data_IF_445250502470
#
_entry.id   IF_445250502470
#
_cell.length_a   1.000
_cell.length_b   1.000
_cell.length_c   1.000
_cell.angle_alpha   90.00
_cell.angle_beta   90.00
_cell.angle_gamma   90.00
#
_symmetry.space_group_name_H-M   'P 1'
#
loop_
_entity.id
_entity.type
_entity.pdbx_description
1 polymer ?
#
# COMPACT_ATOMS: atom_id res chain seq x y z
N UNK A 1 -14.98 -10.39 -11.98
CA UNK A 1 -14.33 -11.61 -12.97
C UNK A 1 -13.71 -10.66 -14.23
N UNK A 2 -12.72 -11.11 -14.53
CA UNK A 2 -11.26 -10.86 -15.25
C UNK A 2 -12.04 -10.61 -17.19
N UNK A 3 -12.27 -9.13 -17.83
CA UNK A 3 -12.74 -8.95 -19.01
C UNK A 3 -11.75 -7.90 -19.19
N UNK A 4 -10.92 -8.19 -20.30
CA UNK A 4 -9.75 -7.42 -21.50
C UNK A 4 -11.15 -6.09 -22.33
N UNK A 5 -12.41 -6.53 -22.65
CA UNK A 5 -13.11 -5.23 -23.33
C UNK A 5 -13.08 -3.86 -22.54
N UNK A 6 -12.70 -4.34 -21.15
CA UNK A 6 -12.79 -2.89 -20.78
C UNK A 6 -11.97 -1.95 -20.62
N UNK A 7 -10.93 -2.42 -21.55
CA UNK A 7 -10.04 -1.59 -22.07
C UNK A 7 -10.41 -0.37 -23.46
N UNK A 8 -11.39 -0.60 -23.82
CA UNK A 8 -11.93 -0.30 -24.58
C UNK A 8 -13.18 0.63 -24.44
N UNK A 9 -14.00 0.47 -22.96
CA UNK A 9 -14.92 1.12 -22.91
C UNK A 9 -14.32 2.35 -21.59
N UNK A 10 -13.56 3.29 -21.79
CA UNK A 10 -13.02 4.16 -20.91
C UNK A 10 -12.55 4.36 -19.27
N UNK A 11 -11.65 3.33 -19.28
CA UNK A 11 -11.24 2.49 -18.16
C UNK A 11 -10.51 3.47 -17.34
N UNK A 12 -11.12 3.67 -16.18
CA UNK A 12 -10.37 4.16 -15.18
C UNK A 12 -9.06 3.24 -14.65
N UNK A 13 -7.26 3.75 -14.04
CA UNK A 13 -6.83 2.67 -14.11
C UNK A 13 -6.39 3.53 -12.23
N UNK A 14 -6.30 2.24 -12.04
CA UNK A 14 -5.75 1.81 -10.08
C UNK A 14 -4.57 1.30 -10.23
N UNK A 15 -3.89 1.52 -9.25
CA UNK A 15 -3.08 0.75 -8.68
C UNK A 15 -2.76 0.38 -7.23
N UNK A 16 -2.83 -0.98 -7.13
CA UNK A 16 -3.23 -1.78 -5.48
C UNK A 16 -1.82 -2.80 -4.99
N UNK A 17 -1.22 -2.31 -4.04
CA UNK A 17 -0.35 -2.88 -3.35
C UNK A 17 -0.50 -4.48 -3.29
N UNK A 18 0.58 -5.15 -3.42
CA UNK A 18 0.63 -6.34 -4.30
C UNK A 18 -0.09 -7.61 -2.51
N UNK A 19 0.31 -6.42 -1.19
CA UNK A 19 -0.39 -7.43 -0.41
C UNK A 19 -2.00 -7.12 0.04
N UNK A 20 -2.39 -6.26 -1.01
CA UNK A 20 -3.75 -6.23 -0.56
C UNK A 20 -4.81 -6.78 -1.98
N UNK A 21 -3.80 -7.68 -3.04
CA UNK A 21 -4.04 -8.33 -4.33
C UNK A 21 -5.70 -9.18 -3.80
N UNK A 22 -5.45 -10.18 -3.18
CA UNK A 22 -6.66 -10.96 -2.87
C UNK A 22 -7.59 -10.53 -1.85
N UNK A 23 -7.63 -9.84 -0.97
CA UNK A 23 -8.77 -9.07 -0.92
C UNK A 23 -9.33 -8.31 -1.99
N UNK A 24 -8.80 -7.63 -2.25
CA UNK A 24 -9.35 -6.29 -3.36
C UNK A 24 -10.26 -7.07 -4.52
N UNK A 25 -9.00 -8.67 -5.12
CA UNK A 25 -10.27 -8.94 -5.91
C UNK A 25 -11.29 -9.59 -5.56
N UNK A 26 -11.28 -10.34 -4.54
CA UNK A 26 -12.29 -10.93 -3.48
C UNK A 26 -13.28 -10.40 -3.88
N UNK A 27 -13.19 -8.89 -3.29
CA UNK A 27 -14.56 -7.95 -3.02
C UNK A 27 -15.35 -7.37 -4.14
N UNK A 28 -14.27 -7.35 -5.46
CA UNK A 28 -14.46 -7.58 -6.61
C UNK A 28 -15.59 -8.27 -7.16
N UNK A 29 -15.34 -9.30 -7.08
CA UNK A 29 -16.08 -10.80 -7.36
C UNK A 29 -17.34 -10.70 -6.32
N UNK A 30 -17.23 -10.37 -5.02
CA UNK A 30 -18.44 -10.61 -4.53
C UNK A 30 -19.60 -9.23 -5.00
N UNK A 31 -19.16 -7.99 -5.58
CA UNK A 31 -19.41 -7.00 -6.01
C UNK A 31 -20.10 -7.12 -7.68
N UNK A 32 -19.50 -8.63 -8.34
CA UNK A 32 -19.54 -8.29 -9.79
C UNK A 32 -19.00 -7.22 -10.34
N UNK A 33 -18.14 -6.55 -10.03
CA UNK A 33 -17.48 -5.82 -10.53
C UNK A 33 -16.67 -6.31 -11.44
N UNK A 34 -16.34 -5.59 -13.36
CA UNK A 34 -15.47 -6.36 -14.49
C UNK A 34 -14.15 -5.61 -13.90
N UNK A 35 -13.04 -6.34 -14.11
CA UNK A 35 -11.54 -5.74 -13.90
C UNK A 35 -10.94 -6.39 -15.43
N UNK A 36 -9.61 -5.65 -15.56
CA UNK A 36 -8.88 -6.11 -15.91
C UNK A 36 -7.02 -6.12 -15.52
N UNK A 37 -6.32 -7.08 -15.31
CA UNK A 37 -5.59 -7.13 -14.77
C UNK A 37 -4.46 -6.97 -15.69
N UNK A 38 -3.45 -6.04 -15.80
CA UNK A 38 -2.22 -5.80 -16.54
C UNK A 38 -0.61 -6.46 -15.70
N UNK A 39 -0.80 -7.50 -15.63
CA UNK A 39 0.36 -8.10 -15.07
C UNK A 39 1.63 -8.42 -15.93
N UNK A 40 1.20 -9.06 -17.33
CA UNK A 40 2.13 -9.40 -18.47
C UNK A 40 2.75 -7.70 -18.77
N UNK A 41 2.19 -6.81 -19.12
CA UNK A 41 3.05 -5.38 -19.54
C UNK A 41 3.17 -4.43 -18.75
N UNK A 42 3.28 -5.34 -17.51
CA UNK A 42 3.86 -4.24 -15.94
C UNK A 42 5.37 -4.44 -15.88
N UNK A 43 6.42 -4.31 -16.28
CA UNK A 43 7.99 -4.35 -16.39
C UNK A 43 7.79 -4.18 -14.38
N UNK A 44 7.41 -3.41 -13.68
CA UNK A 44 7.71 -2.78 -13.19
C UNK A 44 6.22 -2.30 -11.51
N UNK A 45 6.72 -3.66 -10.39
CA UNK A 45 5.49 -3.25 -9.41
C UNK A 45 5.59 -2.47 -8.44
N UNK A 46 6.70 -1.48 -8.29
CA UNK A 46 7.02 -1.13 -7.57
C UNK A 46 5.98 -0.36 -7.05
N UNK A 47 5.16 0.49 -8.11
CA UNK A 47 3.61 1.48 -7.54
C UNK A 47 2.43 0.37 -7.44
N UNK A 48 2.20 -0.67 -7.29
CA UNK A 48 1.39 -2.01 -7.15
C UNK A 48 1.13 -2.43 -8.26
N UNK A 49 0.20 -3.53 -8.46
CA UNK A 49 -0.61 -4.16 -9.24
C UNK A 49 -1.80 -3.38 -10.14
N UNK A 50 -1.17 -3.01 -11.36
CA UNK A 50 -2.15 -1.52 -12.28
C UNK A 50 -3.61 -3.14 -12.59
N UNK A 51 -4.58 -2.61 -12.11
CA UNK A 51 -6.33 -2.36 -12.85
C UNK A 51 -6.85 -1.74 -13.39
N UNK A 52 -7.37 -2.20 -14.60
CA UNK A 52 -8.08 -1.61 -15.56
C UNK A 52 -10.04 -1.76 -14.82
N UNK A 53 -10.85 -0.91 -14.63
CA UNK A 53 -12.10 -1.28 -14.16
C UNK A 53 -12.90 0.06 -14.91
N UNK A 54 -13.99 0.07 -15.26
CA UNK A 54 -15.14 0.93 -15.63
C UNK A 54 -15.58 2.08 -14.98
N UNK A 55 -15.26 3.24 -15.08
CA UNK A 55 -15.85 4.37 -14.34
C UNK A 55 -17.48 4.27 -13.85
N UNK A 56 -17.98 3.60 -14.16
CA UNK A 56 -19.29 3.65 -13.44
C UNK A 56 -19.39 2.78 -12.59
N UNK A 57 -18.54 1.83 -12.26
CA UNK A 57 -18.60 1.13 -10.57
C UNK A 57 -17.22 1.96 -10.16
N UNK A 58 -17.07 3.22 -10.04
CA UNK A 58 -15.83 4.06 -9.31
C UNK A 58 -16.66 3.99 -7.62
N UNK A 59 -17.80 4.28 -7.86
CA UNK A 59 -18.55 4.59 -6.03
C UNK A 59 -18.34 2.89 -5.80
N UNK A 60 -18.68 2.05 -6.34
CA UNK A 60 -18.09 0.39 -5.98
C UNK A 60 -16.99 0.47 -4.79
N UNK A 61 -16.00 0.95 -5.63
CA UNK A 61 -14.89 0.76 -5.74
C UNK A 61 -14.69 1.41 -4.48
N UNK A 62 -14.84 2.97 -4.45
CA UNK A 62 -14.28 4.08 -3.56
C UNK A 62 -14.65 3.05 -2.01
N UNK A 63 -16.66 2.53 -1.77
CA UNK A 63 -16.29 1.69 -0.68
C UNK A 63 -15.65 0.73 -0.57
N UNK A 64 -15.34 -0.15 -1.27
CA UNK A 64 -14.29 -1.26 -1.09
C UNK A 64 -12.72 -0.47 -0.84
N UNK A 65 -12.53 0.32 -0.49
CA UNK A 65 -11.17 0.72 -0.61
C UNK A 65 -11.43 0.75 0.88
N UNK A 66 -12.42 2.16 1.44
CA UNK A 66 -12.96 2.64 2.23
C UNK A 66 -12.96 1.71 3.53
N UNK A 67 -14.39 0.40 2.85
CA UNK A 67 -14.22 -0.48 3.99
C UNK A 67 -13.31 -1.65 4.30
N UNK A 68 -12.48 -1.75 3.37
CA UNK A 68 -11.23 -2.97 3.98
C UNK A 68 -9.97 -2.09 3.72
N UNK A 69 -9.80 -0.82 4.10
CA UNK A 69 -9.03 -0.12 4.21
C UNK A 69 -7.65 -0.36 3.43
N UNK A 70 -7.84 -0.74 2.07
CA UNK A 70 -6.93 -0.98 0.75
C UNK A 70 -6.62 0.23 0.38
N UNK A 71 -4.99 -0.26 0.07
CA UNK A 71 -4.55 1.16 -0.20
C UNK A 71 -4.32 1.43 -1.52
N UNK A 72 -4.93 2.25 -2.41
CA UNK A 72 -5.30 1.98 -3.83
C UNK A 72 -4.54 3.62 -4.50
N UNK A 73 -4.08 3.42 -5.82
CA UNK A 73 -3.23 4.62 -6.14
C UNK A 73 -3.95 4.87 -7.86
N UNK A 74 -4.20 6.00 -8.13
CA UNK A 74 -4.68 6.96 -9.15
C UNK A 74 -3.70 7.42 -9.65
N UNK A 75 -3.63 7.47 -10.90
CA UNK A 75 -1.92 7.70 -11.39
C UNK A 75 -1.71 9.29 -11.28
N UNK A 76 -2.41 9.94 -10.59
CA UNK A 76 -2.60 11.23 -10.30
C UNK A 76 -1.92 11.13 -8.34
N UNK A 77 -1.97 10.31 -7.61
CA UNK A 77 -1.51 10.45 -6.35
C UNK A 77 -0.03 9.43 -6.30
N UNK A 78 0.64 9.77 -5.82
CA UNK A 78 2.00 8.94 -5.44
C UNK A 78 1.76 8.18 -4.35
N UNK A 79 1.86 7.55 -4.05
CA UNK A 79 2.17 6.97 -2.17
C UNK A 79 3.77 6.60 -1.90
N UNK A 80 4.23 7.19 -1.09
CA UNK A 80 4.88 6.79 0.41
C UNK A 80 3.99 5.96 1.32
N UNK A 81 3.94 4.67 1.40
CA UNK A 81 3.00 4.20 2.21
C UNK A 81 3.10 4.35 3.71
N UNK A 82 2.43 5.83 3.95
CA UNK A 82 2.72 6.63 5.64
C UNK A 82 2.51 5.74 6.85
N UNK A 83 2.02 4.97 6.25
CA UNK A 83 1.40 3.65 7.96
C UNK A 83 2.90 2.93 7.83
N UNK A 84 3.48 2.68 6.93
CA UNK A 84 4.55 1.84 6.53
C UNK A 84 6.34 2.81 7.45
N UNK A 85 6.34 3.96 6.59
CA UNK A 85 6.99 4.87 7.19
C UNK A 85 7.08 5.33 8.81
N UNK A 86 5.59 5.51 9.47
CA UNK A 86 5.41 5.76 10.79
C UNK A 86 6.08 4.16 12.06
N UNK A 87 5.67 3.17 11.00
CA UNK A 87 6.41 1.85 11.85
C UNK A 87 8.03 1.84 11.87
N UNK A 88 8.21 2.50 10.73
CA UNK A 88 10.05 2.85 10.44
C UNK A 88 10.39 3.64 11.45
N UNK A 89 9.63 4.60 11.62
CA UNK A 89 10.12 5.61 12.24
C UNK A 89 10.04 4.83 13.89
N UNK A 90 9.03 4.58 14.16
CA UNK A 90 8.94 3.79 16.02
C UNK A 90 10.06 2.91 15.92
N UNK A 91 10.76 2.03 15.14
CA UNK A 91 11.56 1.49 15.14
C UNK A 91 12.92 1.67 15.20
N UNK A 92 13.29 3.08 14.44
CA UNK A 92 14.51 3.92 14.61
C UNK A 92 14.56 4.59 15.82
N UNK A 93 13.19 5.09 16.08
CA UNK A 93 13.02 5.41 17.90
C UNK A 93 13.59 5.25 18.66
N UNK A 94 12.90 3.74 18.88
CA UNK A 94 13.45 2.86 19.99
C UNK A 94 15.10 2.29 19.73
N UNK A 95 15.97 1.72 18.58
CA UNK A 95 16.97 1.73 18.49
C UNK A 95 17.82 3.32 18.88
N UNK A 96 17.14 4.36 18.53
CA UNK A 96 17.93 5.64 19.12
C UNK A 96 18.06 5.58 20.66
N UNK A 97 16.96 5.29 20.92
CA UNK A 97 16.89 5.32 22.57
C UNK A 97 17.85 4.15 23.37
N UNK A 98 17.47 3.04 22.80
CA UNK A 98 18.54 1.96 23.21
C UNK A 98 20.01 2.42 23.34
N UNK A 99 20.44 3.01 22.26
CA UNK A 99 21.82 3.51 21.89
C UNK A 99 21.87 5.12 23.41
N UNK A 100 21.10 5.66 23.26
CA UNK A 100 21.69 6.66 24.13
C UNK A 100 21.69 6.10 25.41
N UNK A 101 21.17 5.45 26.11
CA UNK A 101 20.64 5.14 27.18
C UNK A 101 22.07 3.83 27.24
N UNK A 102 22.97 3.30 26.63
CA UNK A 102 24.20 2.77 26.67
C UNK A 102 25.13 3.81 26.59
N UNK A 103 24.71 4.78 26.21
CA UNK A 103 26.00 5.84 26.10
C UNK A 103 25.94 6.33 27.61
N UNK A 104 24.86 7.26 28.14
CA UNK A 104 24.30 7.39 29.55
C UNK A 104 24.95 6.82 30.90
N UNK A 105 24.73 4.95 30.76
CA UNK A 105 25.36 3.88 31.56
C UNK A 105 27.10 4.03 31.51
N UNK A 106 27.72 3.78 30.39
CA UNK A 106 29.00 4.26 30.43
C UNK A 106 29.31 5.75 30.76
N UNK A 107 28.65 6.53 30.65
CA UNK A 107 29.33 7.72 31.40
C UNK A 107 29.06 8.17 32.93
N UNK A 108 28.08 7.47 33.42
CA UNK A 108 27.77 7.40 34.81
C UNK A 108 29.07 6.13 35.34
N UNK A 109 29.20 4.54 34.68
CA UNK A 109 30.42 3.83 35.49
C UNK A 109 31.44 4.87 35.41
N UNK A 110 31.65 5.28 34.24
CA UNK A 110 33.06 6.17 34.49
C UNK A 110 33.11 7.19 35.15
N UNK A 111 32.00 7.32 35.79
CA UNK A 111 32.32 9.07 36.68
C UNK A 111 32.23 8.01 38.12
N UNK A 112 31.58 6.89 38.23
CA UNK A 112 31.31 5.82 39.56
C UNK A 112 32.80 4.81 39.83
N UNK A 113 33.94 5.05 38.65
CA UNK A 113 34.65 4.41 39.10
C UNK A 113 36.12 5.45 39.05
N UNK A 114 36.09 6.15 38.74
CA UNK A 114 37.16 7.43 38.70
C UNK A 114 36.39 8.34 40.13
#
# INVERSE_FOLDING_TARGET
MENPEILFKSPFKIYVLPKDKITFESELEKQNVEYYCDIENQPMFENGIRYFIQDVDRMKLDKIFTENKIIAHTETISISDYRDEKKAQKLYLKVAGIVIGIIILIMIMERLVK
#
